data_IF_943310518585
#
_entry.id   IF_943310518585
#
_cell.length_a   1.000
_cell.length_b   1.000
_cell.length_c   1.000
_cell.angle_alpha   90.00
_cell.angle_beta   90.00
_cell.angle_gamma   90.00
#
_symmetry.space_group_name_H-M   'P 1'
#
loop_
_entity.id
_entity.type
_entity.pdbx_description
1 polymer ?
#
# COMPACT_ATOMS: atom_id res chain seq x y z
N UNK A 1 -28.28 -5.78 -26.97
CA UNK A 1 -27.45 -5.74 -26.16
C UNK A 1 -27.09 -4.98 -24.72
N UNK A 2 -27.40 -3.80 -24.52
CA UNK A 2 -27.47 -3.15 -23.37
C UNK A 2 -28.14 -3.53 -21.65
N UNK A 3 -29.06 -4.13 -22.35
CA UNK A 3 -29.84 -5.25 -21.37
C UNK A 3 -29.03 -6.76 -20.68
N UNK A 4 -28.16 -7.19 -21.78
CA UNK A 4 -27.09 -8.33 -21.87
C UNK A 4 -26.07 -8.04 -20.79
N UNK A 5 -25.74 -6.52 -20.93
CA UNK A 5 -24.04 -6.23 -20.46
C UNK A 5 -24.34 -5.82 -18.99
N UNK A 6 -25.98 -5.14 -18.81
CA UNK A 6 -26.28 -5.03 -17.29
C UNK A 6 -26.89 -6.18 -16.80
N UNK A 7 -27.07 -6.80 -16.94
CA UNK A 7 -27.56 -8.63 -16.41
C UNK A 7 -26.47 -9.27 -16.66
N UNK A 8 -25.18 -8.84 -17.32
CA UNK A 8 -23.73 -9.53 -16.54
C UNK A 8 -23.06 -8.79 -15.99
N UNK A 9 -23.06 -7.65 -15.92
CA UNK A 9 -22.71 -6.71 -14.39
C UNK A 9 -23.18 -7.46 -13.44
N UNK A 10 -24.28 -7.19 -13.27
CA UNK A 10 -25.24 -7.64 -11.72
C UNK A 10 -24.81 -9.00 -11.94
N UNK A 11 -24.76 -9.94 -12.71
CA UNK A 11 -24.38 -11.35 -11.90
C UNK A 11 -23.55 -11.30 -11.12
N UNK A 12 -22.29 -10.81 -12.62
CA UNK A 12 -20.77 -11.08 -11.66
C UNK A 12 -20.20 -10.00 -10.74
N UNK A 13 -20.85 -8.93 -10.34
CA UNK A 13 -20.70 -8.30 -9.23
C UNK A 13 -21.52 -8.45 -8.05
N UNK A 14 -22.41 -9.09 -7.64
CA UNK A 14 -23.12 -10.33 -7.01
C UNK A 14 -21.79 -11.30 -6.40
N UNK A 15 -21.98 -12.30 -7.42
CA UNK A 15 -20.96 -13.18 -7.18
C UNK A 15 -19.26 -12.99 -6.85
N UNK A 16 -19.06 -12.17 -7.05
CA UNK A 16 -17.75 -11.60 -6.80
C UNK A 16 -17.67 -11.17 -5.07
N UNK A 17 -18.83 -9.87 -4.87
CA UNK A 17 -19.03 -9.64 -3.65
C UNK A 17 -19.08 -10.86 -2.58
N UNK A 18 -19.79 -11.52 -3.43
CA UNK A 18 -19.97 -13.13 -2.32
C UNK A 18 -18.89 -13.65 -1.82
N UNK A 19 -18.01 -13.95 -3.15
CA UNK A 19 -16.97 -14.14 -2.89
C UNK A 19 -15.60 -14.04 -1.77
N UNK A 20 -15.58 -12.65 -2.12
CA UNK A 20 -14.10 -11.94 -1.62
C UNK A 20 -15.67 -11.89 0.06
N UNK A 21 -15.56 -11.18 0.33
CA UNK A 21 -16.63 -11.23 1.47
C UNK A 21 -16.72 -12.25 2.37
N UNK A 22 -17.00 -13.45 1.78
CA UNK A 22 -16.89 -14.79 2.52
C UNK A 22 -15.19 -15.33 2.43
N UNK A 23 -14.73 -14.62 1.69
CA UNK A 23 -13.31 -15.13 2.05
C UNK A 23 -12.61 -14.11 3.36
N UNK A 24 -12.75 -13.24 3.34
CA UNK A 24 -12.43 -12.77 4.03
C UNK A 24 -13.10 -13.13 5.66
N UNK A 25 -14.14 -13.20 5.24
CA UNK A 25 -15.19 -13.65 7.14
C UNK A 25 -14.03 -14.86 7.48
N UNK A 26 -14.17 -16.16 6.31
CA UNK A 26 -13.72 -17.29 6.95
C UNK A 26 -12.57 -16.94 7.28
N UNK A 27 -11.34 -16.61 6.42
CA UNK A 27 -9.79 -16.18 7.00
C UNK A 27 -9.62 -15.21 8.76
N UNK A 28 -10.60 -14.51 8.60
CA UNK A 28 -10.77 -13.83 9.82
C UNK A 28 -11.44 -14.50 11.32
N UNK A 29 -11.88 -15.72 10.60
CA UNK A 29 -12.70 -16.32 11.68
C UNK A 29 -11.94 -17.35 11.89
N UNK A 30 -10.93 -18.17 11.39
CA UNK A 30 -9.71 -18.70 10.93
C UNK A 30 -7.89 -18.72 12.20
N UNK A 31 -8.36 -17.07 12.12
CA UNK A 31 -7.18 -16.54 12.06
C UNK A 31 -7.64 -15.20 12.81
N UNK A 32 -8.32 -14.79 13.97
CA UNK A 32 -8.94 -13.76 14.29
C UNK A 32 -8.20 -12.81 14.94
N UNK A 33 -6.56 -13.03 15.48
CA UNK A 33 -6.10 -11.88 15.70
C UNK A 33 -4.69 -11.26 14.76
N UNK A 34 -5.10 -11.98 13.47
CA UNK A 34 -4.30 -11.23 12.11
C UNK A 34 -5.29 -10.30 11.75
N UNK A 35 -4.15 -9.31 11.13
CA UNK A 35 -5.14 -8.05 9.72
C UNK A 35 -5.31 -8.42 8.07
N UNK A 36 -6.38 -8.63 7.92
CA UNK A 36 -6.81 -8.97 6.92
C UNK A 36 -7.39 -8.01 6.06
N UNK A 37 -7.36 -8.50 4.67
CA UNK A 37 -7.71 -7.43 3.59
C UNK A 37 -7.15 -7.93 2.18
N UNK A 38 -7.45 -7.29 1.00
CA UNK A 38 -6.99 -7.55 -0.50
C UNK A 38 -6.10 -6.62 -0.43
N UNK A 39 -4.68 -7.03 -0.96
CA UNK A 39 -3.95 -6.36 -1.70
C UNK A 39 -4.26 -5.57 -2.64
N UNK A 40 -3.76 -3.99 -2.74
CA UNK A 40 -3.99 -3.34 -4.24
C UNK A 40 -5.08 -2.24 -3.79
N UNK A 41 -6.07 -2.47 -2.79
CA UNK A 41 -7.97 -1.82 -2.40
C UNK A 41 -6.91 -0.80 -1.51
N UNK A 42 -7.69 0.46 -1.06
CA UNK A 42 -8.58 0.67 -1.85
C UNK A 42 -7.60 1.03 -3.67
N UNK A 43 -8.30 0.92 -5.06
CA UNK A 43 -7.47 1.57 -6.27
C UNK A 43 -7.75 3.18 -6.30
N UNK A 44 -7.01 3.39 -6.91
CA UNK A 44 -7.21 4.97 -7.03
C UNK A 44 -7.25 5.75 -8.89
N UNK A 45 -6.42 4.94 -9.61
CA UNK A 45 -5.89 5.17 -10.74
C UNK A 45 -5.70 6.55 -11.14
N UNK A 46 -5.07 6.78 -10.57
CA UNK A 46 -3.81 9.08 -10.67
C UNK A 46 -3.14 8.12 -11.87
N UNK A 47 -2.62 9.54 -11.67
CA UNK A 47 -1.30 9.25 -13.36
C UNK A 47 -1.67 8.66 -14.33
N UNK A 48 -2.72 8.07 -14.74
CA UNK A 48 -2.94 7.34 -15.97
C UNK A 48 -2.87 8.13 -16.67
N UNK A 49 -3.04 7.34 -18.29
CA UNK A 49 -3.39 8.34 -19.41
C UNK A 49 -4.69 9.43 -19.47
N UNK A 50 -5.74 8.27 -18.85
CA UNK A 50 -6.89 9.24 -18.83
C UNK A 50 -7.26 9.95 -17.87
N UNK A 51 -6.28 10.32 -16.37
CA UNK A 51 -6.28 10.81 -15.60
C UNK A 51 -4.78 11.25 -15.20
N UNK A 52 -4.29 12.58 -15.49
CA UNK A 52 -2.44 13.18 -14.92
C UNK A 52 -2.59 13.55 -13.83
N UNK A 53 -3.87 13.87 -12.81
CA UNK A 53 -3.68 14.23 -11.85
C UNK A 53 -3.57 13.69 -10.62
N UNK A 54 -2.91 14.84 -9.38
CA UNK A 54 -2.88 13.45 -8.10
C UNK A 54 -4.24 12.86 -7.51
N UNK A 55 -5.47 13.39 -7.36
CA UNK A 55 -6.54 12.94 -7.03
C UNK A 55 -7.27 11.41 -7.81
N UNK A 56 -7.38 10.52 -7.05
CA UNK A 56 -7.71 9.65 -7.88
C UNK A 56 -9.23 10.10 -8.99
N UNK A 57 -9.16 8.69 -9.86
CA UNK A 57 -10.19 8.97 -11.09
C UNK A 57 -11.91 9.30 -10.41
N UNK A 58 -12.63 10.27 -10.65
CA UNK A 58 -13.69 10.18 -10.04
C UNK A 58 -14.92 9.03 -10.16
N UNK A 59 -14.82 8.23 -10.85
CA UNK A 59 -15.65 6.52 -11.42
C UNK A 59 -14.94 5.79 -9.90
N UNK A 60 -13.90 5.75 -9.74
CA UNK A 60 -12.87 5.02 -9.04
C UNK A 60 -13.90 5.66 -7.61
N UNK A 61 -13.39 6.67 -7.00
CA UNK A 61 -13.91 6.71 -5.84
C UNK A 61 -15.62 6.37 -5.08
N UNK A 62 -16.16 6.72 -6.70
CA UNK A 62 -17.83 6.06 -5.98
C UNK A 62 -17.99 4.67 -6.36
N UNK A 63 -16.73 3.83 -6.91
CA UNK A 63 -16.94 2.23 -7.30
C UNK A 63 -16.66 1.82 -5.47
N UNK A 64 -15.40 2.83 -5.36
CA UNK A 64 -14.79 2.54 -3.80
C UNK A 64 -16.20 3.13 -2.86
N UNK A 65 -16.90 3.90 -2.99
CA UNK A 65 -17.80 3.75 -2.42
C UNK A 65 -18.99 2.64 -2.33
N UNK A 66 -18.99 1.74 -4.00
CA UNK A 66 -20.14 1.17 -3.61
C UNK A 66 -19.81 0.11 -3.00
N UNK A 67 -18.24 -0.15 -2.86
CA UNK A 67 -17.45 -0.97 -2.56
C UNK A 67 -17.34 -1.21 -0.66
N UNK A 68 -17.97 -0.33 0.14
CA UNK A 68 -17.76 -0.04 1.42
C UNK A 68 -17.68 -1.39 1.93
N UNK A 69 -18.74 -2.49 1.57
CA UNK A 69 -19.05 -4.18 2.69
C UNK A 69 -17.64 -4.40 2.55
N UNK A 70 -16.41 -4.01 1.17
CA UNK A 70 -15.01 -5.14 1.47
C UNK A 70 -14.60 -4.49 2.26
N UNK A 71 -14.31 -2.97 2.56
CA UNK A 71 -13.67 -2.27 3.49
C UNK A 71 -14.50 -2.75 5.18
N UNK A 72 -15.35 -2.35 5.05
CA UNK A 72 -15.93 -2.85 6.27
C UNK A 72 -15.68 -4.44 7.01
N UNK A 73 -15.49 -5.42 6.17
CA UNK A 73 -15.12 -6.92 5.93
C UNK A 73 -13.57 -6.79 6.71
N UNK A 74 -12.98 -6.04 5.92
CA UNK A 74 -11.71 -5.90 6.66
C UNK A 74 -11.34 -5.38 7.48
N UNK A 75 -9.79 -6.11 8.46
CA UNK A 75 -9.07 -5.66 9.84
C UNK A 75 -8.63 -4.80 9.01
N UNK A 76 -7.72 -4.63 7.78
CA UNK A 76 -6.56 -3.69 7.52
C UNK A 76 -6.53 -3.23 5.92
N UNK A 77 -6.17 -2.36 5.51
CA UNK A 77 -6.18 -1.60 3.90
C UNK A 77 -4.69 -1.68 3.29
N UNK A 78 -4.91 -2.47 2.20
CA UNK A 78 -3.53 -2.49 1.57
C UNK A 78 -3.23 -1.80 0.51
N UNK A 79 -3.14 -0.61 0.27
CA UNK A 79 -3.04 -0.01 -1.10
C UNK A 79 -1.58 -0.41 -1.86
N UNK A 80 -1.39 -0.35 -3.00
CA UNK A 80 -0.17 -0.18 -3.62
C UNK A 80 0.15 0.76 -4.47
N UNK A 81 1.73 1.82 -3.54
CA UNK A 81 2.36 2.58 -4.07
C UNK A 81 2.93 2.02 -5.20
N UNK A 82 3.15 0.89 -5.96
CA UNK A 82 4.26 0.92 -6.78
C UNK A 82 4.21 1.96 -7.69
N UNK A 83 5.15 2.72 -8.13
CA UNK A 83 5.50 3.02 -9.36
C UNK A 83 6.32 3.27 -10.70
N UNK A 84 6.10 3.80 -11.63
CA UNK A 84 6.96 3.96 -12.64
C UNK A 84 8.13 4.93 -12.53
N UNK A 85 9.11 4.56 -13.49
CA UNK A 85 9.89 5.91 -13.42
C UNK A 85 9.63 6.85 -14.60
N UNK A 86 9.53 5.95 -16.11
CA UNK A 86 9.21 6.86 -17.43
C UNK A 86 8.14 7.83 -17.27
N UNK A 87 8.43 8.93 -17.79
CA UNK A 87 7.22 9.76 -17.71
C UNK A 87 6.73 10.53 -16.36
N UNK A 88 7.66 10.16 -15.52
CA UNK A 88 6.92 10.61 -14.03
C UNK A 88 8.44 11.31 -13.42
N UNK A 89 8.76 12.76 -13.23
CA UNK A 89 9.50 13.44 -12.41
C UNK A 89 9.20 13.01 -10.87
N UNK A 90 10.31 12.95 -10.23
CA UNK A 90 10.00 12.52 -8.73
C UNK A 90 9.11 13.27 -7.82
N UNK A 91 8.24 14.52 -8.62
CA UNK A 91 7.26 15.59 -7.86
C UNK A 91 6.01 14.78 -8.01
N UNK A 92 5.67 14.26 -9.14
CA UNK A 92 4.83 13.46 -9.95
C UNK A 92 4.54 12.35 -9.21
N UNK A 93 5.65 11.05 -9.18
CA UNK A 93 5.94 10.50 -8.07
C UNK A 93 5.30 10.40 -6.76
N UNK A 94 5.88 11.54 -5.89
CA UNK A 94 5.23 11.63 -4.98
C UNK A 94 3.39 12.01 -4.92
N UNK A 95 3.23 13.35 -5.52
CA UNK A 95 1.71 13.34 -5.53
C UNK A 95 0.86 12.17 -6.34
N UNK A 96 1.70 11.03 -6.93
CA UNK A 96 1.15 9.69 -6.99
C UNK A 96 0.62 8.97 -6.09
N UNK A 97 1.72 8.94 -5.08
CA UNK A 97 1.78 8.20 -3.81
C UNK A 97 1.17 8.75 -2.70
N UNK A 98 0.84 10.25 -2.42
CA UNK A 98 -0.13 11.11 -1.85
C UNK A 98 -1.92 10.88 -2.17
N UNK A 99 -2.43 10.81 -3.43
CA UNK A 99 -3.18 10.84 -4.40
C UNK A 99 -4.11 9.17 -3.85
N UNK A 100 -2.85 8.57 -3.81
CA UNK A 100 -3.44 6.85 -3.26
C UNK A 100 -3.54 6.72 -1.47
N UNK A 101 -2.43 7.27 -0.99
CA UNK A 101 -3.24 7.07 0.56
C UNK A 101 -3.75 8.04 1.09
N UNK A 102 -4.39 9.31 0.14
CA UNK A 102 -5.59 10.28 0.54
C UNK A 102 -6.49 9.14 0.32
N UNK A 103 -7.10 8.90 -0.70
CA UNK A 103 -7.93 7.57 -0.67
C UNK A 103 -8.13 6.47 -0.09
N UNK A 104 -6.95 6.04 0.79
CA UNK A 104 -6.83 5.13 1.20
C UNK A 104 -7.56 5.62 3.17
N UNK A 105 -6.50 6.70 3.03
CA UNK A 105 -7.85 7.10 4.38
C UNK A 105 -9.12 7.68 4.46
N UNK A 106 -9.79 7.97 2.75
CA UNK A 106 -10.98 7.87 2.79
C UNK A 106 -12.34 7.07 3.17
N UNK A 107 -11.13 5.95 2.41
CA UNK A 107 -11.94 4.64 2.57
C UNK A 107 -12.00 3.78 3.83
N UNK A 108 -11.08 3.43 4.53
CA UNK A 108 -10.47 3.90 5.96
C UNK A 108 -11.61 4.35 7.30
N UNK A 109 -12.29 5.51 6.87
CA UNK A 109 -12.86 6.14 7.73
C UNK A 109 -14.55 6.22 7.44
N UNK A 110 -14.68 5.52 6.30
CA UNK A 110 -16.18 4.83 5.84
C UNK A 110 -16.77 3.77 6.41
N UNK A 111 -15.46 3.20 7.36
CA UNK A 111 -16.14 1.83 8.47
C UNK A 111 -16.49 2.01 9.87
N UNK A 112 -17.26 1.98 10.16
CA UNK A 112 -17.88 2.08 11.69
C UNK A 112 -16.50 1.75 12.88
N UNK A 113 -15.85 0.95 12.65
CA UNK A 113 -14.69 0.03 13.32
C UNK A 113 -13.23 0.90 12.53
N UNK A 114 -12.31 1.40 13.33
CA UNK A 114 -10.93 1.72 12.73
C UNK A 114 -9.97 0.90 11.85
N UNK A 115 -10.09 1.23 10.93
CA UNK A 115 -8.92 0.41 9.83
C UNK A 115 -7.53 0.69 10.08
N UNK A 116 -6.53 -0.65 9.81
CA UNK A 116 -4.92 0.42 9.74
C UNK A 116 -4.73 0.36 8.32
N UNK A 117 -3.69 1.22 7.95
CA UNK A 117 -3.69 1.30 6.94
C UNK A 117 -2.08 1.09 6.58
N UNK A 118 -1.96 -0.09 6.03
CA UNK A 118 -0.28 -0.54 5.40
C UNK A 118 -0.15 -0.57 3.89
N UNK A 119 0.48 0.11 3.49
CA UNK A 119 0.58 0.52 1.96
C UNK A 119 1.73 -0.61 1.16
N UNK A 120 1.86 -1.04 0.30
CA UNK A 120 2.78 -2.08 -0.30
C UNK A 120 3.21 -0.53 -0.79
N UNK A 121 4.42 -0.77 -0.87
CA UNK A 121 5.59 -0.37 -1.57
C UNK A 121 6.61 -1.49 -2.26
N UNK A 122 7.36 -1.20 -3.62
CA UNK A 122 8.44 -2.20 -4.39
C UNK A 122 9.80 -1.38 -4.03
N UNK A 123 10.78 -1.91 -3.88
CA UNK A 123 12.13 -1.36 -3.96
C UNK A 123 12.38 -1.14 -5.60
N UNK A 124 11.79 -1.45 -6.46
CA UNK A 124 11.67 -1.32 -7.96
C UNK A 124 10.60 -0.48 -8.86
N UNK A 125 10.85 0.32 -9.79
CA UNK A 125 10.35 1.20 -10.40
C UNK A 125 9.48 -0.11 -11.44
N UNK A 126 8.10 -0.18 -11.33
CA UNK A 126 7.80 -1.40 -11.97
C UNK A 126 7.70 -1.58 -13.65
N UNK A 127 8.37 -0.48 -14.23
CA UNK A 127 8.32 -0.58 -15.85
C UNK A 127 9.50 -0.42 -16.31
N UNK A 128 10.73 0.16 -15.42
CA UNK A 128 12.19 -0.18 -15.63
C UNK A 128 12.93 -1.50 -15.09
N UNK A 129 12.15 -1.98 -13.87
CA UNK A 129 12.74 -2.82 -12.55
C UNK A 129 13.77 -2.29 -11.77
N UNK A 130 14.66 -0.94 -12.21
CA UNK A 130 15.68 -0.48 -11.43
C UNK A 130 15.00 -0.50 -10.28
N UNK A 131 16.41 -0.58 -9.29
CA UNK A 131 15.91 0.36 -8.24
C UNK A 131 15.81 1.51 -7.99
N UNK A 132 14.75 1.89 -6.78
CA UNK A 132 14.38 3.32 -6.52
C UNK A 132 15.78 3.79 -6.23
N UNK A 133 15.33 5.11 -6.38
CA UNK A 133 16.65 6.11 -6.35
C UNK A 133 15.92 6.61 -4.66
N UNK A 134 17.17 7.11 -4.22
CA UNK A 134 17.10 7.20 -2.76
C UNK A 134 16.22 8.21 -2.20
N UNK A 135 15.51 9.47 -2.74
CA UNK A 135 14.62 10.46 -3.24
C UNK A 135 12.94 9.71 -3.20
N UNK A 136 12.96 9.13 -4.04
CA UNK A 136 11.66 8.31 -4.21
C UNK A 136 11.82 7.37 -2.87
N UNK A 137 12.36 6.58 -2.78
CA UNK A 137 12.75 5.98 -1.30
C UNK A 137 12.10 6.22 -0.31
N UNK A 138 12.84 7.46 0.06
CA UNK A 138 12.35 8.52 1.37
C UNK A 138 10.63 8.86 1.12
N UNK A 139 10.34 9.12 0.22
CA UNK A 139 9.19 9.46 -0.16
C UNK A 139 8.23 8.46 -0.19
N UNK A 140 8.56 7.45 0.02
CA UNK A 140 7.51 5.81 -0.03
C UNK A 140 7.30 5.21 1.28
N UNK A 141 8.40 6.17 2.73
CA UNK A 141 8.08 6.45 3.94
C UNK A 141 7.34 7.53 4.81
N UNK A 142 7.78 8.45 3.90
CA UNK A 142 7.05 10.13 4.31
C UNK A 142 6.13 10.09 4.40
N UNK A 143 5.45 9.99 2.89
CA UNK A 143 4.13 10.12 1.99
C UNK A 143 3.65 9.05 3.34
N UNK A 144 3.30 8.40 3.39
CA UNK A 144 2.34 6.96 4.18
C UNK A 144 2.40 7.57 5.27
N UNK A 145 3.59 7.87 6.24
CA UNK A 145 3.77 8.53 7.31
C UNK A 145 3.08 9.96 7.89
N UNK A 146 2.71 10.64 6.70
CA UNK A 146 2.45 11.83 6.82
C UNK A 146 0.56 11.73 6.80
N UNK A 147 0.21 10.75 6.11
CA UNK A 147 -1.19 10.05 5.99
C UNK A 147 -1.84 9.36 6.90
N UNK A 148 -1.19 8.75 7.98
CA UNK A 148 -1.49 7.99 9.19
C UNK A 148 -1.09 6.63 8.98
N UNK A 149 -0.72 6.44 8.17
CA UNK A 149 -0.69 5.13 7.69
C UNK A 149 0.35 4.17 9.10
N UNK A 150 -0.26 3.00 9.37
CA UNK A 150 0.34 2.53 10.37
C UNK A 150 1.55 1.29 10.23
N UNK A 151 1.87 1.86 8.96
CA UNK A 151 3.38 1.11 8.68
C UNK A 151 3.51 0.89 6.95
N UNK A 152 4.22 0.07 6.41
CA UNK A 152 4.64 0.29 5.03
C UNK A 152 5.56 -1.48 4.87
N UNK A 153 4.71 -1.86 4.29
CA UNK A 153 4.98 -3.24 3.67
C UNK A 153 6.04 -3.40 2.70
N UNK A 154 7.17 -3.71 2.71
CA UNK A 154 8.52 -3.53 1.80
C UNK A 154 7.63 -4.80 0.63
N UNK A 155 7.94 -5.09 -0.18
CA UNK A 155 7.47 -6.35 -0.98
C UNK A 155 8.56 -6.32 -2.13
N UNK A 156 8.68 -7.39 -2.79
CA UNK A 156 9.96 -7.87 -3.47
C UNK A 156 9.23 -8.90 -4.38
N UNK A 157 9.73 -9.28 -6.24
CA UNK A 157 9.16 -10.22 -6.40
C UNK A 157 10.41 -11.12 -6.22
N UNK A 158 10.00 -13.13 -6.18
CA UNK A 158 11.21 -13.94 -6.39
C UNK A 158 11.71 -13.80 -7.39
N UNK A 159 11.20 -13.06 -8.82
CA UNK A 159 12.65 -13.07 -9.67
C UNK A 159 13.55 -11.94 -9.67
N UNK A 160 13.34 -10.90 -8.34
CA UNK A 160 14.43 -9.80 -7.86
C UNK A 160 15.71 -10.65 -7.26
N UNK A 161 15.15 -11.94 -6.69
CA UNK A 161 16.05 -13.07 -5.93
C UNK A 161 16.46 -13.95 -6.11
N UNK A 162 16.37 -14.72 -7.74
CA UNK A 162 16.05 -15.77 -8.40
C UNK A 162 17.50 -16.13 -8.88
N UNK A 163 18.64 -15.55 -9.11
CA UNK A 163 19.74 -15.51 -9.00
C UNK A 163 20.93 -14.97 -8.10
N UNK A 164 22.66 -15.41 -7.76
CA UNK A 164 23.26 -14.87 -7.11
C UNK A 164 23.80 -13.48 -7.15
N UNK A 165 23.72 -13.23 -8.79
CA UNK A 165 23.72 -11.55 -9.30
C UNK A 165 23.11 -10.63 -8.61
N UNK A 166 21.50 -11.36 -8.82
CA UNK A 166 20.54 -10.47 -7.98
C UNK A 166 20.14 -10.60 -6.64
N UNK A 167 20.80 -11.69 -5.73
CA UNK A 167 20.58 -11.41 -5.00
C UNK A 167 21.92 -10.58 -4.25
N UNK A 168 23.31 -10.39 -4.47
CA UNK A 168 24.03 -9.62 -4.14
C UNK A 168 23.90 -8.10 -4.55
N UNK A 169 23.18 -7.95 -5.78
CA UNK A 169 22.77 -6.32 -6.04
C UNK A 169 21.31 -5.84 -5.28
N UNK A 170 20.77 -7.07 -4.55
CA UNK A 170 19.68 -6.39 -3.77
C UNK A 170 20.29 -6.53 -2.68
N UNK A 171 21.78 -7.43 -1.83
CA UNK A 171 22.33 -6.89 -0.90
C UNK A 171 22.58 -5.78 -0.42
N UNK A 172 23.52 -5.40 -1.94
CA UNK A 172 24.17 -4.13 -2.01
C UNK A 172 23.35 -2.69 -1.92
N UNK A 173 22.03 -2.48 -2.33
CA UNK A 173 20.67 -2.07 -2.25
C UNK A 173 20.61 -1.97 -0.68
N UNK A 174 20.23 -3.16 0.08
CA UNK A 174 19.55 -3.20 1.05
C UNK A 174 20.93 -2.25 1.99
N UNK A 175 21.94 -2.46 2.42
CA UNK A 175 23.45 -1.83 2.62
C UNK A 175 23.60 -0.97 2.38
N UNK A 176 23.45 -0.15 1.17
CA UNK A 176 24.03 1.52 0.41
C UNK A 176 23.25 1.94 0.48
N UNK A 177 21.99 1.82 0.49
CA UNK A 177 20.48 2.30 0.66
C UNK A 177 19.49 2.43 1.11
N UNK A 178 18.79 1.50 1.57
CA UNK A 178 17.62 1.05 1.71
C UNK A 178 18.20 1.36 3.30
N UNK A 179 18.74 0.51 4.27
CA UNK A 179 19.05 0.72 5.63
C UNK A 179 19.64 2.37 5.56
N UNK A 180 20.02 2.55 5.43
CA UNK A 180 20.85 3.90 5.25
C UNK A 180 19.45 5.09 5.53
N UNK A 181 18.82 5.01 4.61
CA UNK A 181 17.60 5.75 4.49
C UNK A 181 16.37 5.20 5.07
N UNK A 182 16.18 3.99 6.13
CA UNK A 182 15.39 4.00 6.55
C UNK A 182 15.90 4.52 8.14
N UNK A 183 17.09 4.46 8.21
CA UNK A 183 17.94 4.94 9.75
C UNK A 183 18.08 6.45 9.83
N UNK A 184 17.98 7.00 8.88
CA UNK A 184 17.78 8.45 8.53
C UNK A 184 15.96 8.53 8.89
N UNK A 185 15.42 8.17 8.30
CA UNK A 185 13.87 8.50 7.98
C UNK A 185 13.43 8.07 10.04
N UNK A 186 13.79 6.50 10.74
CA UNK A 186 13.56 6.63 12.01
C UNK A 186 14.40 7.70 12.96
N UNK A 187 15.91 7.87 12.33
CA UNK A 187 15.98 9.42 13.49
C UNK A 187 15.55 10.23 13.87
N UNK A 188 14.79 10.94 11.90
CA UNK A 188 14.07 12.15 12.02
C UNK A 188 13.04 12.11 12.45
N UNK A 189 12.33 10.96 12.63
CA UNK A 189 10.83 10.84 12.90
C UNK A 189 10.39 10.36 14.19
N UNK A 190 11.98 9.85 15.12
CA UNK A 190 11.46 9.40 16.16
C UNK A 190 10.70 10.95 17.17
N UNK A 191 9.58 10.86 17.94
CA UNK A 191 9.11 11.44 18.70
C UNK A 191 9.98 11.48 19.85
N UNK A 192 9.82 12.45 20.38
CA UNK A 192 10.65 12.13 21.99
C UNK A 192 9.88 11.60 22.86
N UNK A 193 9.59 10.23 22.60
CA UNK A 193 9.01 9.66 23.67
C UNK A 193 9.29 9.61 25.25
N UNK A 194 8.73 11.18 25.49
CA UNK A 194 9.07 10.57 27.05
C UNK A 194 9.07 9.53 28.08
N UNK A 195 9.49 8.74 28.45
CA UNK A 195 9.53 8.13 29.00
C UNK A 195 7.78 7.69 29.70
N UNK A 196 6.99 7.31 29.40
CA UNK A 196 5.95 5.84 29.95
C UNK A 196 6.57 4.58 29.77
N UNK A 197 7.52 3.85 31.29
CA UNK A 197 8.20 2.96 31.24
C UNK A 197 6.58 1.57 30.78
N UNK A 198 6.86 1.15 29.53
CA UNK A 198 5.83 -0.01 29.90
C UNK A 198 7.27 -1.34 28.93
N UNK A 199 7.31 -2.40 29.51
CA UNK A 199 7.99 -3.50 29.07
C UNK A 199 7.50 -3.76 28.44
N UNK A 200 7.87 -3.47 26.91
CA UNK A 200 7.68 -4.90 25.95
C UNK A 200 8.57 -4.57 25.17
N UNK A 201 9.09 -5.76 25.36
CA UNK A 201 10.48 -6.54 24.26
C UNK A 201 10.06 -6.21 22.66
N UNK A 202 10.94 -5.38 22.04
CA UNK A 202 10.35 -5.24 20.89
C UNK A 202 11.71 -6.29 19.81
N UNK A 203 10.58 -6.86 18.77
CA UNK A 203 11.88 -7.52 17.90
C UNK A 203 12.85 -6.60 17.39
N UNK A 204 12.66 -5.58 17.27
CA UNK A 204 13.90 -4.93 16.68
C UNK A 204 14.65 -4.15 17.18
N UNK A 205 15.05 -4.48 18.41
CA UNK A 205 16.05 -4.59 19.44
C UNK A 205 17.47 -5.53 19.00
N UNK A 206 17.11 -6.33 17.60
CA UNK A 206 17.62 -7.48 17.16
C UNK A 206 18.75 -7.26 16.47
N UNK A 207 18.33 -5.91 15.63
CA UNK A 207 19.05 -5.96 14.25
C UNK A 207 19.98 -4.18 14.52
N UNK A 208 21.19 -3.94 15.84
CA UNK A 208 21.92 -3.58 15.92
C UNK A 208 22.97 -4.83 16.28
#
# INVERSE_FOLDING_TARGET
KKDLRKEASRKFEKAATQFLKRTLHIAKSLRPYAYWGYYGYPFCFNYTPKNDQAKCSPNVIKNNEKSKWLFEESTAIYPSLYFKYENMNSEKRAKFMQGRMTEAGRVAKMSDSRKFIYPYTWLKYYDTKQFVEKDDLMNSFLIPKKNDASGVIIWGASNDVNSERKCKAMHNYLTGVLGPTLKSFYKNNRKVVRKRKAKIDSIFDYFI
#
